data_IF_667998563824
#
_entry.id   IF_667998563824
#
_cell.length_a   1.000
_cell.length_b   1.000
_cell.length_c   1.000
_cell.angle_alpha   90.00
_cell.angle_beta   90.00
_cell.angle_gamma   90.00
#
_symmetry.space_group_name_H-M   'P 1'
#
loop_
_entity.id
_entity.type
_entity.pdbx_description
1 polymer ?
#
# COMPACT_ATOMS: atom_id res chain seq x y z
N UNK A 1 -6.74 -10.84 -4.60
CA UNK A 1 -7.11 -11.24 -6.01
C UNK A 1 -6.18 -11.97 -7.01
N UNK A 2 -6.07 -12.67 -8.00
CA UNK A 2 -5.31 -13.81 -8.61
C UNK A 2 -5.63 -13.34 -10.25
N UNK A 3 -5.75 -12.17 -10.53
CA UNK A 3 -5.36 -11.78 -12.30
C UNK A 3 -4.33 -10.88 -12.92
N UNK A 4 -3.68 -11.47 -13.37
CA UNK A 4 -2.68 -10.60 -14.05
C UNK A 4 -2.86 -9.51 -15.20
N UNK A 5 -4.15 -9.58 -15.67
CA UNK A 5 -5.07 -8.56 -16.77
C UNK A 5 -6.14 -7.73 -15.32
N UNK A 6 -5.77 -7.51 -14.12
CA UNK A 6 -6.75 -6.56 -13.18
C UNK A 6 -6.75 -5.19 -14.38
N UNK A 7 -7.88 -4.76 -14.88
CA UNK A 7 -7.99 -3.07 -15.89
C UNK A 7 -7.83 -2.30 -14.05
N UNK A 8 -6.74 -1.15 -14.31
CA UNK A 8 -7.27 0.08 -13.61
C UNK A 8 -8.13 1.02 -13.58
N UNK A 9 -9.01 1.05 -12.17
CA UNK A 9 -10.02 1.67 -12.37
C UNK A 9 -10.01 3.27 -12.90
N UNK A 10 -10.60 3.57 -13.70
CA UNK A 10 -10.17 5.55 -14.40
C UNK A 10 -11.26 5.79 -13.59
N UNK A 11 -10.93 6.61 -12.47
CA UNK A 11 -11.26 7.65 -11.48
C UNK A 11 -11.75 9.17 -12.49
N UNK A 12 -11.95 9.18 -13.58
CA UNK A 12 -12.01 10.75 -14.60
C UNK A 12 -13.05 11.20 -14.09
N UNK A 13 -14.81 10.01 -14.07
CA UNK A 13 -16.01 10.44 -13.64
C UNK A 13 -16.23 11.29 -12.31
N UNK A 14 -15.03 11.27 -11.41
CA UNK A 14 -15.30 11.78 -10.09
C UNK A 14 -14.80 13.15 -9.48
N UNK A 15 -13.77 13.65 -11.22
CA UNK A 15 -13.04 14.66 -11.12
C UNK A 15 -14.51 15.88 -10.69
N UNK A 16 -14.18 16.66 -9.69
CA UNK A 16 -15.02 17.94 -9.32
C UNK A 16 -16.23 17.28 -8.67
N UNK A 17 -16.06 16.40 -8.36
CA UNK A 17 -17.60 15.54 -7.21
C UNK A 17 -17.29 16.51 -6.01
N UNK A 18 -16.25 16.92 -5.18
CA UNK A 18 -16.48 17.71 -4.71
C UNK A 18 -16.28 19.20 -5.09
N UNK A 19 -17.18 19.97 -4.89
CA UNK A 19 -17.16 21.29 -4.96
C UNK A 19 -16.02 22.51 -4.63
N UNK A 20 -16.08 22.24 -3.74
CA UNK A 20 -14.97 22.80 -2.66
C UNK A 20 -13.42 22.68 -2.70
N UNK A 21 -13.67 21.17 -2.97
CA UNK A 21 -11.95 20.54 -3.39
C UNK A 21 -12.00 19.16 -4.46
N UNK A 22 -12.63 20.31 -6.14
CA UNK A 22 -12.36 19.67 -6.88
C UNK A 22 -11.53 18.55 -7.50
N UNK A 23 -10.19 18.96 -7.06
CA UNK A 23 -8.77 17.42 -6.99
C UNK A 23 -9.38 16.65 -5.90
N UNK A 24 -10.31 16.38 -5.02
CA UNK A 24 -10.51 15.12 -4.63
C UNK A 24 -10.62 13.96 -5.16
N UNK A 25 -10.07 13.05 -5.57
CA UNK A 25 -10.19 11.81 -6.46
C UNK A 25 -10.17 10.79 -5.24
N UNK A 26 -10.63 9.38 -5.68
CA UNK A 26 -9.93 8.10 -5.09
C UNK A 26 -9.02 7.76 -5.29
N UNK A 27 -8.23 7.01 -4.87
CA UNK A 27 -6.93 6.17 -5.08
C UNK A 27 -7.12 4.89 -4.77
N UNK A 28 -6.52 4.34 -6.11
CA UNK A 28 -6.20 2.41 -5.84
C UNK A 28 -5.05 2.53 -4.84
N UNK A 29 -5.03 1.29 -3.99
CA UNK A 29 -4.66 0.59 -3.13
C UNK A 29 -4.24 -0.82 -3.84
N UNK A 30 -3.29 -1.36 -4.24
CA UNK A 30 -2.68 -2.36 -4.32
C UNK A 30 -2.92 -3.81 -3.90
N UNK A 31 -2.91 -3.72 -2.68
CA UNK A 31 -2.58 -4.93 -1.55
C UNK A 31 -3.23 -3.86 -0.13
N UNK A 32 -4.59 -4.78 0.19
CA UNK A 32 -5.22 -4.59 1.74
C UNK A 32 -5.25 -5.84 2.27
N UNK A 33 -4.88 -6.23 3.22
CA UNK A 33 -5.42 -7.46 4.29
C UNK A 33 -5.88 -7.37 5.19
N UNK A 34 -7.03 -7.74 5.88
CA UNK A 34 -7.21 -7.77 7.25
C UNK A 34 -7.49 -8.90 7.73
N UNK A 35 -6.68 -8.89 9.09
CA UNK A 35 -7.19 -9.91 10.31
C UNK A 35 -7.51 -8.87 11.48
N UNK A 36 -8.42 -9.92 12.16
CA UNK A 36 -8.99 -9.31 13.67
C UNK A 36 -8.89 -7.76 13.84
N UNK A 37 -9.78 -6.99 13.16
CA UNK A 37 -9.39 -5.45 13.13
C UNK A 37 -8.18 -4.90 12.57
N UNK A 38 -7.23 -5.68 12.02
CA UNK A 38 -5.47 -5.28 12.31
C UNK A 38 -5.76 -5.01 10.94
N UNK A 39 -5.59 -4.11 9.82
CA UNK A 39 -5.00 -3.58 8.75
C UNK A 39 -3.55 -4.08 7.90
N UNK A 40 -3.37 -4.47 7.04
CA UNK A 40 -1.67 -4.78 6.10
C UNK A 40 -2.16 -4.16 4.51
N UNK A 41 -1.83 -3.10 4.60
CA UNK A 41 -2.01 -1.99 3.15
C UNK A 41 -0.86 -2.06 2.75
N UNK A 42 -0.55 -2.60 1.27
CA UNK A 42 0.47 -2.18 0.85
C UNK A 42 0.14 -1.48 -0.59
N UNK A 43 1.03 -0.69 -1.07
CA UNK A 43 1.42 0.27 -2.41
C UNK A 43 2.47 -0.47 -3.46
N UNK A 44 2.69 -0.86 -4.32
CA UNK A 44 3.57 -1.50 -5.40
C UNK A 44 4.24 -0.47 -5.95
N UNK A 45 5.32 0.17 -6.55
CA UNK A 45 5.94 0.98 -7.71
C UNK A 45 6.61 0.29 -8.29
N UNK A 46 7.15 1.00 -9.38
CA UNK A 46 8.12 0.21 -10.22
C UNK A 46 9.39 1.01 -9.98
N UNK A 47 10.79 0.52 -9.66
CA UNK A 47 11.91 0.86 -9.91
C UNK A 47 12.12 2.48 -10.19
N UNK A 48 12.19 3.19 -10.18
CA UNK A 48 11.90 5.13 -10.46
C UNK A 48 10.41 5.71 -10.71
N UNK A 49 9.67 4.67 -10.34
CA UNK A 49 8.33 5.67 -10.21
C UNK A 49 7.96 6.27 -8.71
N UNK A 50 7.46 7.58 -9.25
CA UNK A 50 7.10 8.37 -8.16
C UNK A 50 5.77 8.28 -7.70
N UNK A 51 5.12 8.23 -6.25
CA UNK A 51 4.07 7.76 -5.89
C UNK A 51 3.50 9.45 -5.92
N UNK A 52 2.57 9.76 -6.36
CA UNK A 52 1.58 11.12 -6.31
C UNK A 52 1.56 11.33 -5.12
N UNK A 53 1.44 12.51 -4.81
CA UNK A 53 1.01 13.46 -3.33
C UNK A 53 -0.18 13.16 -2.81
N UNK A 54 -1.63 12.89 -4.02
CA UNK A 54 -2.24 12.25 -3.21
C UNK A 54 -2.52 11.24 -2.41
N UNK A 55 -2.10 10.16 -3.23
CA UNK A 55 -1.59 8.96 -2.36
C UNK A 55 -0.84 8.57 -1.58
N UNK A 56 0.15 9.69 -1.99
CA UNK A 56 1.48 9.90 -0.65
C UNK A 56 0.53 10.36 0.63
N UNK A 57 -0.41 11.56 0.45
CA UNK A 57 -1.30 11.72 1.65
C UNK A 57 -1.93 10.54 2.36
N UNK A 58 -2.49 9.72 1.59
CA UNK A 58 -3.33 8.94 1.86
C UNK A 58 -2.56 7.95 2.84
N UNK A 59 -1.54 7.37 2.14
CA UNK A 59 -0.86 6.45 2.98
C UNK A 59 -0.49 7.13 4.29
N UNK A 60 0.57 8.15 4.45
CA UNK A 60 0.59 8.87 5.22
C UNK A 60 -1.03 8.97 6.43
N UNK A 61 -1.87 9.26 6.05
CA UNK A 61 -3.39 8.99 7.14
C UNK A 61 -3.40 7.74 7.49
N UNK A 62 -3.42 6.73 6.64
CA UNK A 62 -3.67 5.66 7.00
C UNK A 62 -2.69 5.17 7.71
N UNK A 63 -1.69 5.46 8.13
CA UNK A 63 -0.06 4.87 8.80
C UNK A 63 -0.43 5.31 9.90
N UNK A 64 -1.47 6.59 10.09
CA UNK A 64 -1.89 7.10 11.66
C UNK A 64 -3.00 6.50 12.27
N UNK A 65 -3.70 5.98 11.59
CA UNK A 65 -4.61 5.16 12.34
C UNK A 65 -4.34 3.94 12.89
N UNK A 66 -4.51 3.60 14.21
CA UNK A 66 -4.80 3.03 15.20
C UNK A 66 -5.06 0.96 13.64
N UNK A 67 -4.03 0.23 14.43
CA UNK A 67 -4.29 -1.38 13.90
C UNK A 67 -3.50 -0.89 12.02
N UNK A 68 -3.46 -0.33 11.58
CA UNK A 68 -2.95 0.07 10.19
C UNK A 68 -1.13 -0.17 10.17
N UNK A 69 -0.60 -1.00 9.16
CA UNK A 69 0.17 -1.21 9.05
C UNK A 69 0.47 -1.47 7.26
N UNK A 70 1.00 0.05 7.09
CA UNK A 70 1.22 0.37 5.52
C UNK A 70 2.63 0.70 4.89
N UNK A 71 2.89 -0.39 4.05
CA UNK A 71 3.53 -0.70 3.20
C UNK A 71 3.94 -0.14 1.84
N UNK A 72 5.00 0.54 1.34
CA UNK A 72 5.48 0.77 0.18
C UNK A 72 6.42 -0.38 -0.40
N UNK A 73 5.90 -0.99 -1.34
CA UNK A 73 6.96 -1.84 -1.95
C UNK A 73 7.53 -1.54 -3.29
N UNK A 74 8.97 -1.49 -3.48
CA UNK A 74 9.57 -1.07 -4.99
C UNK A 74 9.35 -2.49 -5.58
N UNK A 75 8.76 -2.67 -6.65
CA UNK A 75 9.13 -4.01 -7.43
C UNK A 75 7.64 -4.08 -8.56
N UNK A 76 7.36 -5.35 -8.91
CA UNK A 76 6.44 -5.97 -9.47
C UNK A 76 5.99 -7.50 -9.26
N UNK A 77 4.88 -7.81 -10.22
CA UNK A 77 4.62 -9.38 -10.05
C UNK A 77 4.18 -9.61 -11.53
N UNK A 78 4.72 -8.98 -12.47
CA UNK A 78 4.48 -8.94 -14.08
C UNK A 78 5.17 -10.99 -14.05
N UNK A 79 6.47 -10.92 -13.58
CA UNK A 79 7.09 -12.32 -13.97
C UNK A 79 7.75 -12.63 -12.72
N UNK A 80 6.41 -13.22 -11.70
CA UNK A 80 6.73 -13.81 -10.35
C UNK A 80 6.80 -12.64 -9.37
N UNK A 81 7.38 -12.86 -8.10
CA UNK A 81 7.28 -11.96 -7.29
C UNK A 81 8.42 -11.27 -7.38
N UNK A 82 8.74 -9.99 -7.91
CA UNK A 82 10.16 -9.30 -7.69
C UNK A 82 9.84 -7.98 -6.64
N UNK A 83 10.80 -8.05 -6.15
CA UNK A 83 11.29 -7.33 -4.71
C UNK A 83 12.38 -6.49 -4.60
N UNK A 84 12.45 -4.66 -4.89
CA UNK A 84 14.03 -4.16 -4.63
C UNK A 84 14.00 -3.74 -3.53
N UNK A 85 12.88 -3.39 -2.99
CA UNK A 85 13.06 -2.62 -1.15
C UNK A 85 11.55 -2.56 -0.94
N UNK A 86 11.61 -2.43 0.31
CA UNK A 86 9.96 -2.58 1.26
C UNK A 86 10.01 -1.67 2.30
N UNK A 87 9.61 -0.74 2.47
CA UNK A 87 9.56 0.39 3.44
C UNK A 87 8.46 0.33 4.25
N UNK A 88 8.06 1.41 5.48
CA UNK A 88 6.76 0.93 6.12
C UNK A 88 6.74 2.34 6.11
N UNK A 89 5.59 2.86 6.08
CA UNK A 89 5.38 4.24 6.61
C UNK A 89 4.58 4.53 7.45
N UNK A 90 5.74 5.32 8.61
CA UNK A 90 5.44 5.85 9.45
C UNK A 90 4.71 6.67 10.14
N UNK A 91 4.02 6.93 11.18
CA UNK A 91 3.03 7.89 11.69
C UNK A 91 3.20 9.73 11.71
N UNK A 92 4.74 9.91 11.37
CA UNK A 92 5.56 10.86 11.13
C UNK A 92 5.65 11.04 9.58
N UNK A 93 5.09 10.42 8.66
CA UNK A 93 5.48 9.93 7.68
C UNK A 93 6.71 9.73 6.88
N UNK A 94 7.59 9.12 7.71
CA UNK A 94 8.61 8.72 7.68
C UNK A 94 8.71 7.13 7.07
N UNK A 95 9.94 7.23 6.34
CA UNK A 95 10.00 5.57 5.21
C UNK A 95 11.00 4.24 6.54
N UNK A 96 10.71 3.66 7.19
CA UNK A 96 11.14 3.06 7.69
C UNK A 96 12.04 1.55 6.82
N UNK A 97 13.21 1.37 5.97
CA UNK A 97 13.36 0.27 5.68
C UNK A 97 13.33 -1.50 6.59
N UNK A 98 12.25 -1.93 5.65
CA UNK A 98 11.95 -3.34 6.08
C UNK A 98 12.63 -4.73 5.74
N UNK A 99 12.77 -4.57 4.33
CA UNK A 99 13.68 -5.88 3.91
C UNK A 99 13.51 -5.23 2.05
N UNK A 100 14.34 -6.19 1.38
CA UNK A 100 14.60 -5.69 -0.35
C UNK A 100 14.54 -7.48 -1.22
N UNK A 101 14.18 -8.52 -0.63
CA UNK A 101 13.96 -9.29 -1.29
C UNK A 101 12.74 -10.50 -1.58
N UNK A 102 12.10 -10.63 -2.36
CA UNK A 102 10.77 -11.85 -2.06
C UNK A 102 10.47 -12.51 -0.91
N UNK A 103 11.80 -13.35 -0.53
CA UNK A 103 11.68 -14.45 0.44
C UNK A 103 11.13 -13.56 1.65
N UNK A 104 12.03 -12.75 2.18
CA UNK A 104 12.40 -11.97 3.54
C UNK A 104 10.78 -11.13 3.33
N UNK A 105 10.15 -10.58 2.41
CA UNK A 105 8.77 -10.34 2.37
C UNK A 105 7.59 -11.41 3.08
N UNK A 106 8.05 -12.38 2.45
CA UNK A 106 6.92 -13.22 2.65
C UNK A 106 7.20 -13.57 4.51
N UNK A 107 8.40 -13.92 4.46
CA UNK A 107 8.11 -13.57 6.32
C UNK A 107 8.03 -12.82 7.08
N UNK A 108 8.16 -11.27 6.61
CA UNK A 108 7.51 -10.73 6.79
C UNK A 108 5.96 -10.31 6.99
N UNK A 109 5.51 -11.01 5.91
CA UNK A 109 3.99 -11.07 5.67
C UNK A 109 3.38 -12.54 6.89
N UNK A 110 3.98 -13.24 6.97
CA UNK A 110 3.49 -14.28 8.20
C UNK A 110 4.08 -13.91 9.62
N UNK A 111 5.08 -13.23 9.73
CA UNK A 111 5.50 -12.36 11.14
C UNK A 111 4.31 -11.34 11.34
N UNK A 112 3.77 -10.32 10.64
CA UNK A 112 2.41 -9.70 10.48
C UNK A 112 0.93 -10.97 11.21
N UNK A 113 1.50 -11.41 10.25
CA UNK A 113 -0.20 -12.51 10.47
C UNK A 113 -0.06 -13.17 12.03
N UNK A 114 0.78 -13.72 12.58
CA UNK A 114 1.11 -14.26 13.71
C UNK A 114 0.98 -13.47 14.52
N UNK A 115 1.56 -11.62 14.59
CA UNK A 115 1.66 -10.94 15.71
C UNK A 115 0.27 -10.47 16.01
N UNK A 116 -0.17 -9.91 14.72
CA UNK A 116 -1.96 -9.61 15.02
C UNK A 116 -2.30 -10.71 15.74
N UNK A 117 -3.04 -10.78 16.54
CA UNK A 117 -4.19 -11.84 17.65
C UNK A 117 -5.54 -11.40 17.33
N UNK A 118 -6.46 -12.42 17.59
CA UNK A 118 -7.70 -12.14 17.87
C UNK A 118 -7.91 -11.55 19.66
N UNK A 119 -9.20 -11.05 20.04
CA UNK A 119 -9.41 -11.13 21.15
C UNK A 119 -9.47 -12.03 21.64
#
# INVERSE_FOLDING_TARGET
>A
MRNPKAAHIDFTPFVGMIESNPKFLPSNLDMVMERFGSFLVAEWKRPGETIKIGQQRLLEALAKVPNFTVLIITGNTDDGLNVAAVHRVMPDGSLKFVCDSPDELLVRMQDWYEKVSGP
#
